data_IF_392435766179
#
_entry.id   IF_392435766179
#
_cell.length_a   1.000
_cell.length_b   1.000
_cell.length_c   1.000
_cell.angle_alpha   90.00
_cell.angle_beta   90.00
_cell.angle_gamma   90.00
#
_symmetry.space_group_name_H-M   'P 1'
#
loop_
_entity.id
_entity.type
_entity.pdbx_description
1 polymer ?
#
# COMPACT_ATOMS: atom_id res chain seq x y z
N UNK A 1 22.15 -12.27 -0.05
CA UNK A 1 21.95 -10.95 -1.12
C UNK A 1 20.59 -10.77 -1.77
N UNK A 2 19.68 -10.37 -1.14
CA UNK A 2 18.69 -9.78 -2.13
C UNK A 2 18.84 -9.68 -3.12
N UNK A 3 18.73 -9.94 -5.03
CA UNK A 3 18.68 -9.96 -6.00
C UNK A 3 17.73 -8.70 -6.12
N UNK A 4 17.79 -7.24 -6.82
CA UNK A 4 17.37 -6.62 -7.50
C UNK A 4 16.73 -7.19 -8.81
N UNK A 5 15.67 -7.05 -8.71
CA UNK A 5 14.49 -7.07 -9.92
C UNK A 5 15.03 -6.53 -11.15
N UNK A 6 15.27 -6.58 -12.41
CA UNK A 6 15.65 -5.75 -13.26
C UNK A 6 14.04 -5.91 -14.00
N UNK A 7 13.79 -5.01 -15.16
CA UNK A 7 12.78 -4.96 -16.52
C UNK A 7 13.05 -6.06 -17.16
N UNK A 8 12.09 -6.74 -17.40
CA UNK A 8 11.87 -8.12 -18.64
C UNK A 8 12.64 -9.37 -18.15
N UNK A 9 12.81 -9.45 -16.87
CA UNK A 9 13.92 -10.57 -16.51
C UNK A 9 12.31 -11.61 -16.02
N UNK A 10 11.79 -12.78 -16.78
CA UNK A 10 10.57 -13.61 -16.55
C UNK A 10 11.34 -13.90 -14.72
N UNK A 11 11.44 -13.23 -14.00
CA UNK A 11 11.38 -14.14 -12.55
C UNK A 11 9.83 -14.21 -12.19
N UNK A 12 9.07 -15.19 -12.38
CA UNK A 12 7.62 -15.19 -11.72
C UNK A 12 8.36 -15.50 -10.06
N UNK A 13 7.95 -14.44 -9.48
CA UNK A 13 7.75 -14.60 -7.88
C UNK A 13 6.17 -14.23 -7.29
N UNK A 14 6.46 -15.80 -6.57
CA UNK A 14 4.74 -16.15 -6.05
C UNK A 14 5.16 -15.36 -4.40
N UNK A 15 4.03 -14.33 -3.95
CA UNK A 15 3.90 -13.94 -2.28
C UNK A 15 2.90 -14.60 -1.99
N UNK A 16 3.25 -15.80 -0.91
CA UNK A 16 2.05 -16.44 0.06
C UNK A 16 1.02 -15.45 1.02
N UNK A 17 -0.26 -15.50 1.09
CA UNK A 17 -0.73 -14.71 1.99
C UNK A 17 0.09 -14.23 3.64
N UNK A 18 0.66 -15.85 3.93
CA UNK A 18 1.75 -15.73 5.18
C UNK A 18 2.91 -14.62 5.06
N UNK A 19 3.63 -15.01 3.91
CA UNK A 19 4.68 -13.96 3.65
C UNK A 19 4.80 -12.54 3.71
N UNK A 20 3.58 -12.41 3.76
CA UNK A 20 2.72 -10.50 3.81
C UNK A 20 3.59 -10.01 4.96
N UNK A 21 4.08 -9.19 5.28
CA UNK A 21 4.86 -8.82 6.46
C UNK A 21 3.96 -7.41 6.61
N UNK A 22 3.31 -7.28 7.61
CA UNK A 22 2.81 -6.34 7.82
C UNK A 22 3.56 -5.51 9.27
N UNK A 23 3.76 -4.48 9.02
CA UNK A 23 4.17 -3.61 9.25
C UNK A 23 3.56 -1.84 10.07
N UNK A 24 3.70 -1.51 11.46
CA UNK A 24 3.44 -0.04 11.71
C UNK A 24 3.66 0.67 10.22
N UNK A 25 3.19 1.99 9.67
CA UNK A 25 3.85 2.85 8.93
C UNK A 25 3.45 4.26 9.80
N UNK A 26 4.71 5.09 10.14
CA UNK A 26 4.41 6.36 10.13
C UNK A 26 3.45 6.87 9.49
N UNK A 27 2.97 7.00 8.63
CA UNK A 27 2.39 8.04 8.12
C UNK A 27 0.68 7.67 8.79
N UNK A 28 0.49 6.63 9.17
CA UNK A 28 -0.58 5.84 9.18
C UNK A 28 -1.44 6.11 10.74
N UNK A 29 -2.57 6.21 11.32
CA UNK A 29 -3.24 6.50 12.49
C UNK A 29 -2.63 5.16 12.89
N UNK A 30 -2.45 4.80 14.72
CA UNK A 30 -2.24 3.66 15.47
C UNK A 30 -3.63 2.63 15.32
N UNK A 31 -2.57 1.57 14.96
CA UNK A 31 -3.63 0.12 14.47
C UNK A 31 -3.58 -0.11 13.18
N UNK A 32 -3.28 0.74 11.69
CA UNK A 32 -3.38 0.43 10.93
C UNK A 32 -1.86 -0.32 10.21
N UNK A 33 -2.10 -0.69 9.15
CA UNK A 33 -0.65 -1.93 9.26
C UNK A 33 -0.54 -1.62 7.47
N UNK A 34 0.90 -1.56 6.88
CA UNK A 34 1.22 -1.81 5.72
C UNK A 34 2.18 -2.58 5.12
N UNK A 35 2.03 -3.23 4.20
CA UNK A 35 3.10 -4.48 3.69
C UNK A 35 3.30 -4.12 2.07
N UNK A 36 4.34 -4.03 2.04
CA UNK A 36 4.79 -3.46 0.55
C UNK A 36 5.40 -4.86 -0.10
N UNK A 37 4.83 -5.12 -1.04
CA UNK A 37 4.38 -6.60 -1.44
C UNK A 37 5.37 -6.58 -3.38
N UNK A 38 5.59 -5.56 -4.05
CA UNK A 38 6.35 -5.05 -4.70
C UNK A 38 7.03 -3.78 -4.89
N UNK A 39 7.99 -3.68 -5.27
CA UNK A 39 8.62 -2.12 -5.36
C UNK A 39 8.55 -1.73 -4.32
N UNK A 40 9.07 -0.13 -4.06
CA UNK A 40 9.20 0.92 -3.06
C UNK A 40 8.16 1.82 -3.11
N UNK A 41 6.90 2.47 -2.54
CA UNK A 41 6.12 3.80 -2.58
C UNK A 41 7.38 5.00 -3.06
N UNK A 42 8.62 4.96 -2.19
CA UNK A 42 9.17 6.19 -1.94
C UNK A 42 10.22 6.24 -3.43
N UNK A 43 10.65 5.18 -4.25
CA UNK A 43 11.09 4.87 -5.46
C UNK A 43 10.55 5.06 -6.38
N UNK A 44 10.81 5.52 -7.44
CA UNK A 44 10.32 5.83 -8.44
C UNK A 44 9.97 4.53 -9.31
N UNK A 45 8.71 4.15 -9.96
CA UNK A 45 8.34 2.98 -10.52
C UNK A 45 7.43 2.51 -9.76
N UNK A 46 6.66 1.53 -10.70
CA UNK A 46 5.20 0.48 -9.56
C UNK A 46 5.67 0.20 -8.59
N UNK A 47 4.83 -0.46 -7.75
CA UNK A 47 4.70 -0.66 -6.43
C UNK A 47 3.45 -1.81 -6.27
N UNK A 48 3.49 -2.45 -5.48
CA UNK A 48 2.17 -3.32 -4.75
C UNK A 48 2.60 -3.08 -3.49
N UNK A 49 1.19 -2.71 -2.43
CA UNK A 49 1.37 -2.42 -1.09
C UNK A 49 -0.43 -3.41 -0.93
N UNK A 50 -0.18 -3.71 0.05
CA UNK A 50 -1.41 -4.09 0.87
C UNK A 50 -1.29 -3.28 2.34
N UNK A 51 -2.66 -2.36 2.53
CA UNK A 51 -3.02 -1.84 3.42
C UNK A 51 -4.37 -2.55 4.45
N UNK A 52 -4.15 -2.62 5.92
CA UNK A 52 -4.82 -3.47 6.93
C UNK A 52 -4.88 -2.23 8.00
N UNK A 53 -6.38 -1.59 8.01
CA UNK A 53 -6.99 -0.31 8.77
C UNK A 53 -8.33 -0.91 9.60
N UNK A 54 -8.19 -0.60 10.71
CA UNK A 54 -9.38 -1.10 11.93
C UNK A 54 -10.84 -0.21 11.39
N UNK A 55 -11.72 -0.79 11.36
CA UNK A 55 -13.15 -0.40 10.81
C UNK A 55 -13.33 1.32 11.71
N UNK A 56 -13.78 2.19 11.12
CA UNK A 56 -14.33 3.46 11.60
C UNK A 56 -12.73 4.45 11.44
N UNK A 57 -11.57 3.80 11.14
CA UNK A 57 -9.95 4.31 10.93
C UNK A 57 -10.60 5.32 9.84
N UNK A 58 -10.32 6.77 10.40
CA UNK A 58 -10.35 7.94 9.03
C UNK A 58 -8.74 8.21 8.94
N UNK A 59 -8.76 8.83 7.16
CA UNK A 59 -6.88 8.88 7.33
C UNK A 59 -7.86 10.64 6.76
N UNK A 60 -7.39 11.20 7.22
CA UNK A 60 -7.36 12.84 6.64
C UNK A 60 -7.31 13.47 5.29
N UNK A 61 -7.54 14.17 4.63
CA UNK A 61 -6.98 14.79 2.92
C UNK A 61 -5.43 14.81 3.48
N UNK A 62 -5.09 13.90 2.14
CA UNK A 62 -3.41 14.46 1.99
C UNK A 62 -2.92 13.31 0.10
N UNK A 63 -2.47 14.10 0.04
CA UNK A 63 -1.75 13.73 -1.31
C UNK A 63 -0.36 12.53 -1.71
N UNK A 64 -0.53 12.35 -2.83
CA UNK A 64 0.26 11.35 -3.61
C UNK A 64 0.74 11.97 -4.80
N UNK A 65 2.28 12.28 -4.89
CA UNK A 65 2.70 12.18 -6.00
C UNK A 65 2.64 11.60 -7.63
N UNK A 66 1.82 10.18 -7.27
CA UNK A 66 1.16 9.55 -8.03
C UNK A 66 0.03 8.83 -7.95
N UNK A 67 -0.46 8.38 -9.49
CA UNK A 67 -1.96 7.82 -9.73
C UNK A 67 -1.81 6.67 -8.58
N UNK A 68 -3.29 6.07 -8.08
CA UNK A 68 -3.46 4.84 -7.11
C UNK A 68 -4.70 4.32 -8.03
N UNK A 69 -4.08 2.91 -7.58
CA UNK A 69 -5.27 1.66 -8.22
C UNK A 69 -5.94 1.23 -6.53
N UNK A 70 -6.70 1.02 -6.32
CA UNK A 70 -6.95 0.61 -5.41
C UNK A 70 -7.73 -0.41 -5.11
N UNK A 71 -7.84 -1.54 -4.49
CA UNK A 71 -8.68 -2.83 -4.87
C UNK A 71 -9.22 -3.25 -3.34
N UNK A 72 -10.29 -3.28 -3.16
CA UNK A 72 -10.76 -3.56 -1.58
C UNK A 72 -11.06 -5.22 -1.68
N UNK A 73 -10.16 -5.87 -0.87
CA UNK A 73 -10.11 -7.06 -0.57
C UNK A 73 -11.02 -7.43 0.10
N UNK A 74 -11.51 -6.32 1.41
CA UNK A 74 -12.38 -7.11 2.36
C UNK A 74 -12.57 -5.72 3.06
N UNK A 75 -13.92 -5.56 3.51
CA UNK A 75 -14.71 -4.83 4.29
C UNK A 75 -14.96 -3.39 3.39
N UNK A 76 -15.68 -2.34 3.73
CA UNK A 76 -16.16 -1.38 3.09
C UNK A 76 -14.60 -0.22 3.20
N UNK A 77 -14.28 0.72 2.18
CA UNK A 77 -13.36 1.53 1.83
C UNK A 77 -14.01 2.81 0.59
N UNK A 78 -14.06 3.81 1.18
CA UNK A 78 -14.49 4.96 1.01
C UNK A 78 -13.66 5.73 0.56
N UNK A 79 -13.62 6.21 -0.77
CA UNK A 79 -12.66 7.60 -1.43
C UNK A 79 -13.38 8.85 -1.54
N UNK A 80 -13.02 9.65 -0.78
CA UNK A 80 -12.71 10.98 -0.75
C UNK A 80 -11.82 12.27 -1.59
N UNK A 81 -12.50 12.99 -2.72
CA UNK A 81 -11.22 13.55 -3.58
C UNK A 81 -11.81 15.37 -2.82
N UNK A 82 -10.43 15.73 -2.80
CA UNK A 82 -10.47 17.70 -2.23
C UNK A 82 -8.89 17.50 -1.27
N UNK A 83 -9.37 18.90 -0.65
CA UNK A 83 -8.36 19.47 0.43
C UNK A 83 -9.15 19.27 1.56
N UNK A 84 -10.20 19.09 1.55
CA UNK A 84 -10.76 19.26 3.31
C UNK A 84 -11.97 18.13 3.29
N UNK A 85 -12.10 17.70 4.70
CA UNK A 85 -12.90 17.08 5.42
C UNK A 85 -14.60 17.49 6.29
N UNK A 86 -15.25 18.07 5.45
CA UNK A 86 -16.73 18.65 5.63
C UNK A 86 -18.16 17.49 5.59
#
# INVERSE_FOLDING_TARGET
MARKHQPDQAEFRVILPEEIAWKPYAAFPTGARLAIVVGHPTQAGPYVVRVKVSGGTKLMPHKHPEDRIYTVMSGVFYIGLGDTFD
#
